data_IF_079209975363
#
_entry.id   IF_079209975363
#
_cell.length_a   1.000
_cell.length_b   1.000
_cell.length_c   1.000
_cell.angle_alpha   90.00
_cell.angle_beta   90.00
_cell.angle_gamma   90.00
#
_symmetry.space_group_name_H-M   'P 1'
#
loop_
_entity.id
_entity.type
_entity.pdbx_description
1 polymer ?
#
# COMPACT_ATOMS: atom_id res chain seq x y z
N UNK A 1 -1.30 -9.18 35.03
CA UNK A 1 -2.27 -10.20 34.49
C UNK A 1 -2.58 -10.71 33.66
N UNK A 2 -2.62 -12.04 33.26
CA UNK A 2 -2.86 -12.54 31.42
C UNK A 2 -4.39 -12.37 31.52
N UNK A 3 -4.15 -12.11 30.06
CA UNK A 3 -5.91 -11.80 29.15
C UNK A 3 -5.09 -12.26 27.56
N UNK A 4 -4.93 -13.12 27.08
CA UNK A 4 -5.33 -14.29 26.20
C UNK A 4 -5.65 -13.53 24.65
N UNK A 5 -4.65 -14.19 24.16
CA UNK A 5 -4.49 -14.28 22.61
C UNK A 5 -5.71 -14.68 22.35
N UNK A 6 -6.84 -14.55 21.65
CA UNK A 6 -7.75 -14.77 20.63
C UNK A 6 -6.97 -15.25 19.61
N UNK A 7 -6.57 -16.57 19.23
CA UNK A 7 -6.46 -17.32 17.76
C UNK A 7 -7.74 -17.28 17.17
N UNK A 8 -7.98 -16.69 16.33
CA UNK A 8 -9.11 -16.79 15.16
C UNK A 8 -8.35 -17.92 13.74
N UNK A 9 -9.14 -19.27 14.22
CA UNK A 9 -8.95 -20.33 13.00
C UNK A 9 -9.75 -19.99 12.08
N UNK A 10 -9.12 -19.66 11.39
CA UNK A 10 -10.97 -19.85 10.06
C UNK A 10 -10.91 -21.40 9.12
N UNK A 11 -11.36 -21.69 10.03
CA UNK A 11 -11.80 -23.62 9.57
C UNK A 11 -12.53 -23.32 7.80
N UNK A 12 -10.74 -23.87 7.12
CA UNK A 12 -11.25 -23.97 5.94
C UNK A 12 -11.76 -25.49 5.73
N UNK A 13 -12.84 -25.42 5.55
CA UNK A 13 -13.39 -27.38 5.13
C UNK A 13 -13.26 -27.44 3.91
N UNK A 14 -12.35 -28.21 3.65
CA UNK A 14 -11.97 -28.72 2.30
C UNK A 14 -12.60 -30.71 2.47
N UNK A 15 -13.84 -31.11 1.47
CA UNK A 15 -14.50 -32.20 1.91
C UNK A 15 -13.28 -32.82 1.00
N UNK A 16 -12.54 -33.45 1.11
CA UNK A 16 -11.83 -34.71 0.78
C UNK A 16 -12.39 -35.68 0.81
N UNK A 17 -12.27 -36.29 -0.40
CA UNK A 17 -13.50 -37.96 -0.98
C UNK A 17 -12.10 -38.86 -0.89
N UNK A 18 -12.01 -40.07 -0.10
CA UNK A 18 -11.46 -41.12 -0.58
C UNK A 18 -10.83 -41.63 -1.19
N UNK A 19 -10.24 -42.01 -1.64
CA UNK A 19 -9.73 -43.14 -1.83
C UNK A 19 -8.11 -43.58 -2.08
N UNK A 20 -8.09 -44.52 -1.42
CA UNK A 20 -6.69 -45.33 -0.68
C UNK A 20 -5.70 -45.93 -1.37
N UNK A 21 -4.80 -46.54 -1.02
CA UNK A 21 -3.33 -47.27 -0.71
C UNK A 21 -2.26 -46.99 -1.27
N UNK A 22 -1.57 -46.94 -0.44
CA UNK A 22 -0.31 -47.87 -0.47
C UNK A 22 0.98 -46.60 -0.15
N UNK A 23 2.25 -46.92 0.49
CA UNK A 23 3.17 -45.86 1.20
C UNK A 23 3.96 -46.68 -0.14
N UNK A 24 5.09 -45.85 -0.82
CA UNK A 24 6.02 -45.84 -1.67
C UNK A 24 7.15 -44.82 -0.96
N UNK A 25 7.85 -44.92 0.21
CA UNK A 25 9.22 -43.99 0.02
C UNK A 25 9.79 -44.06 -1.31
N UNK A 26 9.93 -42.70 -1.72
CA UNK A 26 10.77 -42.11 -2.71
C UNK A 26 11.39 -40.80 -1.84
N UNK A 27 12.67 -40.68 -2.19
CA UNK A 27 13.41 -39.62 -1.63
C UNK A 27 13.84 -38.59 -2.80
N UNK A 28 13.18 -37.39 -2.15
CA UNK A 28 13.95 -35.98 -2.34
C UNK A 28 14.06 -35.52 -3.31
N UNK A 29 12.65 -34.31 -4.23
CA UNK A 29 13.07 -33.34 -4.94
C UNK A 29 11.75 -32.11 -4.29
N UNK A 30 12.54 -30.94 -3.59
CA UNK A 30 11.13 -30.14 -3.36
C UNK A 30 10.74 -29.39 -4.66
N UNK A 31 9.96 -30.31 -4.94
CA UNK A 31 9.16 -29.51 -6.19
C UNK A 31 7.89 -28.23 -5.10
N UNK A 32 8.19 -27.78 -4.98
CA UNK A 32 7.21 -26.05 -4.69
C UNK A 32 6.03 -26.69 -5.42
N UNK A 33 4.86 -27.11 -5.15
CA UNK A 33 3.13 -27.39 -5.82
C UNK A 33 3.13 -25.85 -5.81
N UNK A 34 3.33 -25.75 -7.40
CA UNK A 34 2.63 -24.33 -7.92
C UNK A 34 1.21 -24.81 -7.55
N UNK A 35 0.70 -23.56 -6.76
CA UNK A 35 -0.71 -23.07 -6.44
C UNK A 35 -1.36 -22.80 -7.82
N UNK A 36 -2.76 -23.81 -8.69
CA UNK A 36 -3.89 -23.16 -9.52
C UNK A 36 -4.56 -23.41 -8.68
N UNK A 37 -5.41 -22.43 -8.72
CA UNK A 37 -6.79 -21.71 -8.96
C UNK A 37 -7.55 -22.46 -9.75
N UNK A 38 -8.87 -22.97 -9.38
CA UNK A 38 -9.68 -23.60 -10.47
C UNK A 38 -10.84 -22.43 -10.49
N UNK A 39 -11.28 -22.66 -11.88
CA UNK A 39 -12.40 -21.64 -12.25
C UNK A 39 -13.97 -22.72 -12.51
N UNK A 40 -15.19 -21.96 -11.84
CA UNK A 40 -14.98 -20.40 -11.33
C UNK A 40 -14.57 -20.53 -9.92
N UNK A 41 -14.28 -19.70 -9.67
CA UNK A 41 -14.27 -18.98 -8.43
C UNK A 41 -14.65 -17.91 -7.53
N UNK A 42 -15.45 -18.10 -6.26
CA UNK A 42 -16.07 -17.29 -5.76
C UNK A 42 -15.69 -16.78 -4.38
N UNK A 43 -15.39 -15.45 -4.17
CA UNK A 43 -14.68 -14.57 -3.62
C UNK A 43 -15.88 -13.53 -2.85
N UNK A 44 -14.98 -13.02 -1.56
CA UNK A 44 -15.74 -12.33 -1.19
C UNK A 44 -14.88 -10.72 -1.11
N UNK A 45 -15.00 -9.63 -1.48
CA UNK A 45 -14.57 -8.30 -1.67
C UNK A 45 -14.19 -7.83 0.03
N UNK A 46 -13.70 -6.73 -0.30
CA UNK A 46 -13.51 -5.70 1.23
C UNK A 46 -14.70 -4.95 1.52
N UNK A 47 -15.60 -4.70 0.60
CA UNK A 47 -16.84 -4.39 1.33
C UNK A 47 -18.25 -5.66 1.44
N UNK A 48 -17.59 -6.75 1.36
CA UNK A 48 -18.35 -8.22 1.80
C UNK A 48 -19.47 -8.60 0.24
N UNK A 49 -19.23 -7.95 -0.41
CA UNK A 49 -19.96 -8.73 -1.65
C UNK A 49 -19.07 -9.93 -1.75
N UNK A 50 -20.13 -10.74 -2.24
CA UNK A 50 -19.78 -12.23 -3.15
C UNK A 50 -20.13 -11.52 -5.01
N UNK A 51 -18.50 -12.13 -5.26
CA UNK A 51 -18.41 -12.14 -6.61
C UNK A 51 -18.18 -13.68 -7.15
N UNK A 52 -18.44 -14.27 -8.01
CA UNK A 52 -18.04 -15.38 -8.74
C UNK A 52 -17.51 -15.07 -9.94
N UNK A 53 -16.11 -15.39 -10.85
CA UNK A 53 -15.53 -15.39 -11.89
C UNK A 53 -15.31 -16.59 -12.52
N UNK A 54 -15.76 -16.76 -13.47
CA UNK A 54 -16.46 -18.36 -14.26
C UNK A 54 -15.06 -18.34 -15.28
N UNK A 55 -14.36 -17.75 -15.36
CA UNK A 55 -12.66 -17.99 -15.82
C UNK A 55 -11.94 -17.35 -15.65
N UNK A 56 -10.80 -17.89 -15.75
CA UNK A 56 -9.00 -16.77 -15.84
C UNK A 56 -9.06 -15.36 -16.14
N UNK A 57 -9.19 -14.64 -15.48
CA UNK A 57 -9.38 -13.16 -16.33
C UNK A 57 -7.98 -12.77 -17.09
N UNK A 58 -8.07 -12.42 -18.23
CA UNK A 58 -7.38 -11.76 -19.23
C UNK A 58 -7.58 -10.50 -19.71
N UNK A 59 -8.69 -9.73 -19.38
CA UNK A 59 -8.42 -8.14 -19.15
C UNK A 59 -9.34 -7.48 -18.41
N UNK A 60 -8.34 -6.86 -17.24
CA UNK A 60 -8.30 -6.10 -16.32
C UNK A 60 -8.75 -4.85 -15.82
N UNK A 61 -9.60 -4.21 -15.82
CA UNK A 61 -9.60 -2.93 -15.50
C UNK A 61 -9.46 -2.43 -13.93
N UNK A 62 -8.64 -1.89 -13.76
CA UNK A 62 -8.61 -1.28 -12.62
C UNK A 62 -8.77 0.71 -12.29
N UNK A 63 -9.57 0.57 -11.57
CA UNK A 63 -10.29 2.72 -10.89
C UNK A 63 -9.34 2.73 -10.13
N UNK A 64 -8.32 2.54 -9.43
CA UNK A 64 -7.64 2.81 -8.72
C UNK A 64 -6.25 2.39 -8.14
N UNK A 65 -5.05 3.40 -8.52
CA UNK A 65 -3.79 3.20 -8.98
C UNK A 65 -3.56 2.35 -7.72
N UNK A 66 -3.96 2.30 -6.12
CA UNK A 66 -3.17 0.85 -5.20
C UNK A 66 -3.74 -0.20 -5.91
N UNK A 67 -4.80 -0.58 -6.67
CA UNK A 67 -4.87 -1.97 -7.16
C UNK A 67 -4.24 -2.04 -8.87
N UNK A 68 -3.65 -0.89 -8.85
CA UNK A 68 -3.25 -0.98 -10.24
C UNK A 68 -1.73 -1.35 -10.12
N UNK A 69 -1.04 -0.54 -8.63
CA UNK A 69 0.56 -1.22 -8.19
C UNK A 69 -0.08 -2.90 -7.68
N UNK A 70 -0.64 -2.69 -7.01
CA UNK A 70 -0.79 -4.41 -7.05
C UNK A 70 -1.07 -5.87 -8.11
N UNK A 71 -1.96 -4.82 -8.91
CA UNK A 71 -1.71 -5.76 -10.60
C UNK A 71 -0.23 -5.51 -10.52
N UNK A 72 0.76 -4.56 -10.68
CA UNK A 72 1.83 -4.86 -11.90
C UNK A 72 3.15 -5.80 -10.25
N UNK A 73 2.57 -5.38 -9.03
CA UNK A 73 3.01 -6.51 -8.51
C UNK A 73 3.49 -8.04 -8.26
N UNK A 74 2.49 -7.78 -9.02
CA UNK A 74 1.38 -9.57 -9.38
C UNK A 74 2.10 -9.78 -10.51
N UNK A 75 2.69 -9.28 -11.35
CA UNK A 75 2.91 -9.58 -12.70
C UNK A 75 1.80 -9.70 -13.75
N UNK A 76 0.58 -9.10 -13.63
CA UNK A 76 -0.81 -8.68 -14.69
C UNK A 76 -0.48 -7.37 -15.40
N UNK A 77 0.63 -6.94 -15.54
CA UNK A 77 0.79 -5.21 -16.89
C UNK A 77 -0.03 -5.52 -18.09
N UNK A 78 0.41 -6.98 -18.56
CA UNK A 78 -0.02 -7.06 -19.69
C UNK A 78 -1.54 -7.33 -20.10
N UNK A 79 -2.26 -7.59 -18.47
CA UNK A 79 -3.65 -7.93 -18.73
C UNK A 79 -4.62 -6.72 -18.48
N UNK A 80 -3.74 -5.33 -17.65
CA UNK A 80 -4.27 -4.34 -17.66
C UNK A 80 -4.69 -3.45 -18.93
N UNK A 81 -5.95 -4.02 -19.60
CA UNK A 81 -7.10 -3.17 -20.90
C UNK A 81 -6.93 -1.84 -20.25
N UNK A 82 -7.27 -1.35 -19.29
CA UNK A 82 -7.94 0.34 -18.83
C UNK A 82 -6.82 0.67 -17.16
N UNK A 83 -6.82 2.01 -17.16
CA UNK A 83 -6.35 2.33 -15.82
C UNK A 83 -6.69 3.74 -15.12
N UNK A 84 -6.76 3.85 -13.97
CA UNK A 84 -7.12 4.96 -13.58
C UNK A 84 -6.01 6.78 -14.36
N UNK A 85 -6.98 7.60 -14.30
CA UNK A 85 -6.39 8.92 -14.85
C UNK A 85 -4.68 9.10 -13.98
N UNK A 86 -3.58 9.73 -14.63
CA UNK A 86 -2.73 10.45 -14.46
C UNK A 86 -1.49 9.18 -14.31
N UNK A 87 -1.78 8.17 -14.55
CA UNK A 87 -0.57 7.17 -14.94
C UNK A 87 0.84 8.20 -15.21
N UNK A 88 1.11 8.58 -16.39
CA UNK A 88 2.15 9.56 -16.62
C UNK A 88 2.80 10.21 -15.60
N UNK A 89 1.98 10.34 -14.74
CA UNK A 89 2.27 11.23 -13.45
C UNK A 89 3.02 10.75 -12.21
N UNK A 90 3.03 9.32 -12.67
CA UNK A 90 3.63 8.16 -11.43
C UNK A 90 4.61 7.70 -11.81
N UNK A 91 5.90 7.66 -11.41
CA UNK A 91 6.99 7.19 -11.68
C UNK A 91 7.17 5.82 -11.91
N UNK A 92 6.50 5.00 -11.32
CA UNK A 92 6.17 3.23 -11.40
C UNK A 92 5.51 2.95 -12.82
N UNK A 93 4.54 3.75 -13.05
CA UNK A 93 3.90 3.33 -14.41
C UNK A 93 5.67 3.49 -15.59
N UNK A 94 6.25 4.42 -15.53
CA UNK A 94 7.32 4.28 -16.02
C UNK A 94 9.00 3.46 -16.01
N UNK A 95 8.88 2.92 -14.78
CA UNK A 95 9.90 2.04 -14.52
C UNK A 95 9.51 0.41 -14.51
N UNK A 96 8.52 0.27 -14.24
CA UNK A 96 7.50 -1.34 -14.32
C UNK A 96 6.79 -1.53 -15.07
N UNK A 97 6.28 -0.76 -15.46
CA UNK A 97 5.07 -1.13 -16.86
C UNK A 97 5.29 -0.19 -17.47
N UNK A 98 6.05 0.13 -18.47
CA UNK A 98 6.15 1.29 -19.37
C UNK A 98 4.99 1.66 -20.66
N UNK A 99 4.79 0.22 -20.84
CA UNK A 99 3.88 0.11 -22.04
C UNK A 99 2.50 -0.24 -22.03
N UNK A 100 1.93 0.10 -20.55
CA UNK A 100 0.83 0.49 -20.10
C UNK A 100 0.29 1.89 -20.47
N UNK A 101 1.31 2.68 -20.76
CA UNK A 101 1.47 4.16 -21.14
C UNK A 101 1.02 4.41 -21.95
N UNK A 102 1.61 3.45 -22.89
CA UNK A 102 1.32 3.16 -24.45
C UNK A 102 -0.25 2.52 -24.44
N UNK A 103 -0.93 1.78 -24.17
CA UNK A 103 -1.62 0.51 -24.49
C UNK A 103 -3.07 0.66 -23.76
N UNK A 104 -2.75 0.94 -22.37
CA UNK A 104 -4.04 1.13 -21.57
C UNK A 104 -5.17 2.26 -21.54
N UNK A 105 -6.06 1.76 -21.46
CA UNK A 105 -7.29 2.95 -21.57
C UNK A 105 -7.50 3.76 -20.64
N UNK A 106 -7.85 4.79 -20.22
CA UNK A 106 -8.32 5.85 -18.90
C UNK A 106 -9.78 5.45 -18.13
N UNK A 107 -9.88 5.15 -17.49
CA UNK A 107 -11.36 4.89 -16.93
C UNK A 107 -11.79 6.00 -15.60
N UNK A 108 -10.63 7.13 -15.89
CA UNK A 108 -11.42 8.24 -14.90
C UNK A 108 -10.58 8.34 -13.18
N UNK A 109 -10.86 8.76 -12.49
CA UNK A 109 -10.14 8.71 -11.18
C UNK A 109 -10.97 7.95 -10.36
N UNK A 110 -10.87 7.51 -8.78
CA UNK A 110 -11.62 7.20 -7.60
C UNK A 110 -12.69 7.98 -7.40
N UNK A 111 -12.87 8.99 -7.44
CA UNK A 111 -13.98 10.55 -7.10
C UNK A 111 -14.76 10.25 -8.52
N UNK A 112 -14.47 10.13 -9.85
CA UNK A 112 -14.79 10.69 -10.91
C UNK A 112 -14.71 8.83 -11.69
N UNK A 113 -15.10 8.20 -11.78
CA UNK A 113 -14.76 6.57 -12.36
C UNK A 113 -15.85 6.83 -13.71
N UNK A 114 -15.34 6.62 -14.81
CA UNK A 114 -15.81 6.76 -16.05
C UNK A 114 -15.88 4.89 -16.59
N UNK A 115 -17.71 4.78 -15.99
CA UNK A 115 -18.04 3.62 -16.46
C UNK A 115 -18.15 3.30 -17.73
N UNK A 116 -18.31 4.15 -18.77
CA UNK A 116 -18.40 3.87 -20.44
C UNK A 116 -17.11 3.61 -20.92
N UNK A 117 -16.29 4.18 -20.44
CA UNK A 117 -14.48 3.88 -20.96
C UNK A 117 -14.20 2.27 -20.17
N UNK A 118 -15.03 2.56 -19.13
CA UNK A 118 -14.66 0.62 -18.93
C UNK A 118 -15.45 -0.25 -19.33
N UNK A 119 -16.68 -0.25 -19.53
CA UNK A 119 -17.65 -0.89 -20.20
C UNK A 119 -16.48 -1.16 -21.67
N UNK A 120 -16.30 0.12 -22.65
CA UNK A 120 -15.49 -0.28 -23.93
C UNK A 120 -14.34 -0.66 -23.84
N UNK A 121 -13.75 -0.72 -22.88
CA UNK A 121 -12.77 -1.32 -22.91
C UNK A 121 -12.85 -3.30 -22.89
N UNK A 122 -13.97 -3.80 -22.63
CA UNK A 122 -14.59 -5.07 -22.47
C UNK A 122 -13.71 -5.87 -21.85
N UNK A 123 -14.02 -5.66 -20.33
CA UNK A 123 -13.31 -6.23 -19.07
C UNK A 123 -13.85 -7.59 -18.85
N UNK A 124 -13.28 -8.32 -18.39
CA UNK A 124 -13.33 -9.95 -17.92
C UNK A 124 -13.20 -9.44 -16.23
N UNK A 125 -12.72 -8.94 -15.76
CA UNK A 125 -12.56 -8.48 -14.25
C UNK A 125 -12.34 -6.89 -14.34
N UNK A 126 -13.51 -5.95 -13.08
CA UNK A 126 -13.09 -5.00 -12.57
C UNK A 126 -12.79 -4.68 -11.48
N UNK A 127 -11.82 -3.98 -11.11
CA UNK A 127 -11.18 -3.55 -9.44
C UNK A 127 -11.46 -2.11 -8.89
N UNK A 128 -13.06 -1.92 -8.32
CA UNK A 128 -13.11 -0.41 -7.86
C UNK A 128 -12.90 -0.20 -6.83
N UNK A 129 -12.43 1.07 -6.56
CA UNK A 129 -12.09 1.59 -5.51
C UNK A 129 -13.73 1.84 -4.47
N UNK A 130 -13.46 1.75 -2.86
CA UNK A 130 -14.57 2.17 -2.26
C UNK A 130 -15.23 3.04 -2.75
N UNK A 131 -14.84 4.25 -2.97
CA UNK A 131 -15.38 5.41 -3.59
C UNK A 131 -16.49 5.27 -4.87
N UNK A 132 -15.84 4.45 -5.78
CA UNK A 132 -16.59 3.77 -7.12
C UNK A 132 -17.65 2.46 -7.09
N UNK A 133 -17.90 2.17 -5.56
CA UNK A 133 -18.74 1.14 -5.06
C UNK A 133 -20.53 0.93 -5.71
N UNK A 134 -20.25 1.93 -6.37
CA UNK A 134 -22.33 2.22 -6.44
C UNK A 134 -21.95 1.34 -8.22
N UNK A 135 -21.08 1.35 -8.74
CA UNK A 135 -20.82 1.07 -10.28
C UNK A 135 -21.02 -0.19 -10.00
N UNK A 136 -20.60 -1.27 -9.38
CA UNK A 136 -20.05 -2.71 -9.00
C UNK A 136 -21.69 -3.14 -9.28
N UNK A 137 -22.86 -2.82 -8.46
CA UNK A 137 -24.33 -3.55 -9.12
C UNK A 137 -24.30 -3.25 -10.91
N UNK A 138 -24.20 -1.89 -11.34
CA UNK A 138 -24.38 -2.29 -13.02
C UNK A 138 -23.52 -3.07 -13.52
N UNK A 139 -22.29 -2.87 -13.38
CA UNK A 139 -21.64 -4.31 -13.49
C UNK A 139 -21.77 -5.57 -13.76
N UNK A 140 -21.96 -5.60 -12.35
CA UNK A 140 -22.80 -7.32 -11.92
C UNK A 140 -24.18 -7.32 -13.11
N UNK A 141 -24.88 -6.72 -13.49
CA UNK A 141 -26.20 -6.26 -14.34
C UNK A 141 -25.93 -6.88 -15.58
N UNK A 142 -24.50 -6.23 -16.13
CA UNK A 142 -23.80 -6.58 -17.59
C UNK A 142 -23.49 -7.57 -17.87
N UNK A 143 -22.96 -8.77 -16.60
CA UNK A 143 -22.42 -9.73 -16.25
C UNK A 143 -20.76 -9.89 -16.26
N UNK A 144 -20.40 -8.49 -15.49
CA UNK A 144 -19.24 -8.45 -15.75
C UNK A 144 -18.63 -8.40 -14.24
N UNK A 145 -18.21 -9.17 -14.11
CA UNK A 145 -17.63 -8.88 -12.37
C UNK A 145 -16.58 -8.15 -12.27
N UNK A 146 -16.95 -7.68 -11.18
CA UNK A 146 -16.97 -6.66 -10.30
C UNK A 146 -16.24 -6.72 -8.99
N UNK A 147 -14.97 -6.29 -8.57
CA UNK A 147 -14.46 -6.38 -6.48
C UNK A 147 -14.67 -4.74 -6.72
N UNK A 148 -14.57 -4.91 -4.79
CA UNK A 148 -14.17 -3.60 -4.25
C UNK A 148 -13.19 -3.39 -3.37
N UNK A 149 -11.90 -2.81 -3.12
CA UNK A 149 -11.28 -2.50 -2.38
C UNK A 149 -10.45 -1.44 -2.15
N UNK A 150 -10.76 -1.94 -0.47
CA UNK A 150 -10.51 -0.73 0.96
C UNK A 150 -9.86 -1.00 1.16
N UNK A 151 -8.18 -0.79 1.19
CA UNK A 151 -6.81 -1.31 2.50
C UNK A 151 -6.12 0.17 2.89
N UNK A 152 -7.09 0.51 3.85
CA UNK A 152 -6.71 1.65 5.02
C UNK A 152 -5.77 1.22 5.94
N UNK A 153 -5.68 0.00 5.48
CA UNK A 153 -4.56 -0.35 6.94
C UNK A 153 -3.49 -1.82 6.29
N UNK A 154 -2.53 -2.05 6.84
CA UNK A 154 -1.53 -3.13 6.50
C UNK A 154 -2.23 -4.37 6.14
N UNK A 155 -3.07 -4.82 7.32
CA UNK A 155 -3.64 -6.14 7.09
C UNK A 155 -4.77 -5.77 6.32
N UNK A 156 -5.24 -4.94 5.79
CA UNK A 156 -6.48 -4.63 4.45
C UNK A 156 -5.76 -4.96 3.13
N UNK A 157 -4.48 -4.03 3.16
CA UNK A 157 -3.92 -3.92 1.75
C UNK A 157 -3.73 -5.84 1.53
N UNK A 158 -3.03 -6.40 3.02
CA UNK A 158 -2.89 -7.99 2.31
C UNK A 158 -4.05 -8.98 1.78
N UNK A 159 -5.03 -8.97 2.19
CA UNK A 159 -6.15 -9.00 2.07
C UNK A 159 -6.34 -8.88 0.61
N UNK A 160 -6.31 -7.50 -0.03
CA UNK A 160 -6.35 -7.17 -1.58
C UNK A 160 -5.30 -7.22 -1.97
N UNK A 161 -4.21 -8.06 -2.17
CA UNK A 161 -3.42 -8.52 -2.93
C UNK A 161 -3.66 -10.16 -2.86
N UNK A 162 -3.63 -11.03 -1.94
CA UNK A 162 -4.41 -12.52 -1.49
C UNK A 162 -5.56 -12.41 -2.64
N UNK A 163 -6.69 -11.08 -1.97
CA UNK A 163 -7.58 -11.70 -3.24
C UNK A 163 -7.77 -11.36 -4.54
N UNK A 164 -6.91 -10.02 -5.27
CA UNK A 164 -6.42 -10.00 -6.45
C UNK A 164 -5.36 -11.45 -7.11
N UNK A 165 -4.74 -11.82 -6.26
CA UNK A 165 -3.68 -13.28 -6.60
C UNK A 165 -4.79 -14.36 -6.38
N UNK A 166 -5.74 -14.53 -5.93
CA UNK A 166 -6.67 -15.52 -6.07
C UNK A 166 -7.65 -15.67 -7.62
N UNK A 167 -8.34 -14.44 -7.58
CA UNK A 167 -9.23 -14.04 -9.00
C UNK A 167 -8.33 -14.14 -10.47
N UNK A 168 -6.75 -13.78 -10.16
CA UNK A 168 -6.29 -14.19 -11.37
C UNK A 168 -5.06 -14.96 -11.53
N UNK A 169 -5.47 -16.02 -10.66
CA UNK A 169 -4.21 -17.12 -10.76
C UNK A 169 -2.83 -16.87 -10.35
N UNK A 170 -2.75 -16.16 -9.56
CA UNK A 170 -1.29 -15.52 -9.46
C UNK A 170 -0.92 -15.78 -7.41
N UNK A 171 -1.68 -16.49 -7.43
CA UNK A 171 -1.51 -16.63 -5.59
C UNK A 171 0.07 -16.79 -5.16
N UNK A 172 0.43 -17.79 -5.62
CA UNK A 172 2.02 -18.23 -5.51
C UNK A 172 3.10 -16.88 -5.62
N UNK A 173 2.89 -16.05 -6.21
CA UNK A 173 3.57 -14.55 -6.13
C UNK A 173 2.70 -13.26 -5.08
N UNK A 174 1.84 -13.70 -4.87
CA UNK A 174 0.89 -12.79 -3.95
C UNK A 174 1.03 -13.19 -2.62
N UNK A 175 1.55 -14.88 -2.30
CA UNK A 175 1.86 -15.29 -1.08
C UNK A 175 3.49 -14.78 -0.47
N UNK A 176 4.05 -15.16 -2.13
CA UNK A 176 5.66 -14.00 -2.04
C UNK A 176 5.91 -13.28 -1.85
N UNK A 177 4.98 -11.89 -2.00
CA UNK A 177 4.90 -10.62 -1.86
C UNK A 177 4.83 -10.43 -0.32
N UNK A 178 3.02 -10.85 0.09
CA UNK A 178 3.07 -10.93 1.80
C UNK A 178 3.97 -11.50 2.54
N UNK A 179 4.89 -12.39 1.92
CA UNK A 179 5.78 -13.34 3.20
C UNK A 179 6.84 -11.97 3.02
N UNK A 180 6.93 -11.25 2.31
CA UNK A 180 8.24 -10.34 2.30
C UNK A 180 7.74 -9.14 2.53
N UNK A 181 6.58 -8.85 2.57
CA UNK A 181 6.17 -7.21 3.30
C UNK A 181 5.61 -7.65 5.07
N UNK A 182 5.82 -8.77 5.55
CA UNK A 182 5.69 -9.08 6.75
C UNK A 182 6.67 -9.50 7.15
N UNK A 183 7.64 -10.36 6.36
CA UNK A 183 9.27 -10.02 7.28
C UNK A 183 10.04 -8.56 7.18
N UNK A 184 9.41 -7.63 6.60
CA UNK A 184 10.07 -6.37 6.24
C UNK A 184 9.31 -5.49 7.83
N UNK A 185 7.69 -5.89 7.71
CA UNK A 185 7.17 -5.53 9.46
C UNK A 185 7.68 -5.89 10.56
N UNK A 186 7.89 -7.33 10.08
CA UNK A 186 9.14 -7.61 11.32
C UNK A 186 10.04 -8.01 11.71
N UNK A 187 11.11 -6.88 10.69
CA UNK A 187 12.58 -6.23 11.40
C UNK A 187 12.00 -5.48 11.98
N UNK A 188 10.84 -4.06 11.65
CA UNK A 188 10.51 -2.94 12.09
C UNK A 188 10.58 -3.21 13.54
N UNK A 189 9.32 -4.41 13.54
CA UNK A 189 9.05 -4.87 15.09
C UNK A 189 10.41 -5.21 16.18
N UNK A 190 11.28 -5.84 15.74
CA UNK A 190 12.47 -6.43 16.25
C UNK A 190 13.07 -4.92 17.21
N UNK A 191 13.53 -3.98 15.52
CA UNK A 191 13.73 -2.97 16.57
C UNK A 191 13.41 -1.92 17.16
N UNK A 192 12.02 -1.67 17.39
CA UNK A 192 11.33 -1.50 18.00
C UNK A 192 10.93 -2.12 19.01
N UNK A 193 11.11 -3.05 19.92
CA UNK A 193 10.72 -4.45 20.84
C UNK A 193 11.40 -3.87 21.82
N UNK A 194 12.24 -3.00 22.23
CA UNK A 194 12.69 -2.67 23.90
C UNK A 194 12.69 -1.20 23.37
N UNK A 195 11.43 -0.61 22.92
CA UNK A 195 11.41 0.92 22.89
C UNK A 195 9.82 0.82 23.83
N UNK A 196 10.07 1.67 25.23
CA UNK A 196 8.89 1.80 26.17
C UNK A 196 7.81 3.19 25.25
N UNK A 197 6.74 3.00 25.86
CA UNK A 197 5.73 3.72 24.90
C UNK A 197 5.75 5.52 25.07
N UNK A 198 6.62 5.48 26.29
CA UNK A 198 7.15 7.17 26.59
C UNK A 198 8.30 7.31 25.56
N UNK A 199 9.14 6.56 25.15
CA UNK A 199 10.57 6.96 24.28
C UNK A 199 9.58 7.29 22.81
N UNK A 200 8.93 6.61 22.42
CA UNK A 200 8.43 6.66 21.25
C UNK A 200 8.21 8.53 20.73
N UNK A 201 8.79 8.65 19.16
CA UNK A 201 9.18 9.92 18.93
C UNK A 201 7.79 10.46 18.29
N UNK A 202 7.25 11.65 18.57
CA UNK A 202 5.73 11.74 18.23
C UNK A 202 6.46 12.74 16.56
N UNK A 203 5.55 12.13 15.78
CA UNK A 203 5.86 12.12 14.14
C UNK A 203 4.47 13.20 13.66
N UNK A 204 4.52 14.50 13.15
CA UNK A 204 3.90 14.85 12.49
C UNK A 204 3.99 15.36 11.17
N UNK A 205 3.36 13.53 10.22
CA UNK A 205 2.92 14.10 8.80
C UNK A 205 2.33 15.11 8.25
N UNK A 206 2.95 15.97 7.71
CA UNK A 206 2.46 17.27 6.52
C UNK A 206 1.15 16.55 5.78
N UNK A 207 -0.05 17.66 4.70
CA UNK A 207 -0.62 17.32 4.49
C UNK A 207 -0.14 17.46 3.06
N UNK A 208 -0.45 16.61 1.97
CA UNK A 208 0.37 16.46 0.23
C UNK A 208 0.31 18.12 0.22
N UNK A 209 -0.84 19.08 -0.22
CA UNK A 209 -0.57 20.27 -0.38
C UNK A 209 -0.11 21.48 0.56
N UNK A 210 -0.15 21.00 1.79
CA UNK A 210 0.33 22.25 2.78
C UNK A 210 0.86 21.58 4.26
N UNK A 211 1.73 21.86 4.49
CA UNK A 211 2.27 21.44 6.13
C UNK A 211 1.18 22.16 7.23
N UNK A 212 0.24 22.95 6.74
CA UNK A 212 -0.57 22.99 7.78
C UNK A 212 -1.67 22.03 8.09
N UNK A 213 -1.88 21.17 7.24
CA UNK A 213 -2.71 19.88 6.95
C UNK A 213 -1.46 18.79 7.90
N UNK A 214 -2.27 17.72 8.00
CA UNK A 214 -1.93 16.81 8.89
C UNK A 214 -2.57 15.60 8.94
N UNK A 215 -2.37 14.24 9.02
CA UNK A 215 -3.19 12.93 9.02
C UNK A 215 -3.80 12.78 10.60
N UNK A 216 -5.42 12.65 10.96
CA UNK A 216 -5.69 12.24 11.89
C UNK A 216 -6.21 10.80 12.22
N UNK A 217 -6.12 10.31 13.42
CA UNK A 217 -5.80 8.97 13.49
C UNK A 217 -6.16 7.88 12.90
N UNK A 218 -7.59 8.15 12.37
CA UNK A 218 -7.80 7.12 11.52
C UNK A 218 -7.34 6.66 10.07
N UNK A 219 -6.68 7.56 9.37
CA UNK A 219 -6.21 7.43 8.50
C UNK A 219 -5.09 6.10 8.19
N UNK A 220 -4.55 5.82 7.19
CA UNK A 220 -3.47 4.53 7.18
C UNK A 220 -2.07 5.75 6.92
N UNK A 221 -2.22 6.73 7.06
CA UNK A 221 -0.59 7.34 7.38
C UNK A 221 -0.57 7.26 8.81
N UNK A 222 -1.52 7.29 9.62
CA UNK A 222 -1.12 6.86 11.30
C UNK A 222 -0.55 5.77 11.74
N UNK A 223 -1.24 4.83 10.95
CA UNK A 223 -0.86 3.14 11.11
C UNK A 223 0.24 2.90 10.75
N UNK A 224 0.46 3.90 9.77
CA UNK A 224 2.10 3.91 8.99
C UNK A 224 3.57 4.26 10.13
N UNK A 225 2.94 5.53 10.74
CA UNK A 225 3.64 5.97 11.83
C UNK A 225 4.09 5.34 12.99
N UNK A 226 2.59 4.61 13.43
CA UNK A 226 2.79 3.38 14.51
C UNK A 226 3.27 2.49 14.52
N UNK A 227 3.16 1.99 13.38
CA UNK A 227 3.95 0.79 13.01
C UNK A 227 5.74 0.80 12.94
N UNK A 228 5.89 1.93 12.37
CA UNK A 228 7.39 2.16 12.36
C UNK A 228 7.91 2.56 13.70
N UNK A 229 7.39 2.78 14.32
CA UNK A 229 7.63 3.11 16.18
C UNK A 229 7.58 4.62 16.82
N UNK A 230 6.66 5.14 15.56
CA UNK A 230 6.26 6.57 16.14
C UNK A 230 5.33 6.50 16.69
N UNK A 231 5.01 8.30 17.28
CA UNK A 231 3.94 8.20 17.55
C UNK A 231 3.24 9.52 16.96
N UNK A 232 1.52 9.53 16.17
CA UNK A 232 1.47 10.27 15.34
C UNK A 232 0.92 11.79 16.69
N UNK A 233 1.86 12.77 15.92
CA UNK A 233 1.21 13.97 16.71
C UNK A 233 0.16 14.92 16.82
N UNK A 234 -1.15 14.18 15.85
CA UNK A 234 -2.17 14.35 15.39
C UNK A 234 -3.44 13.23 15.74
N UNK A 235 -2.98 12.16 16.94
CA UNK A 235 -3.58 11.71 17.41
C UNK A 235 -5.17 11.82 18.04
N UNK A 236 -5.23 12.73 18.79
CA UNK A 236 -6.29 13.64 18.98
C UNK A 236 -7.05 14.47 17.98
N UNK A 237 -7.10 14.93 16.60
CA UNK A 237 -7.78 14.64 15.66
C UNK A 237 -8.58 13.63 15.38
N UNK A 238 -10.00 13.83 15.61
CA UNK A 238 -10.49 12.58 14.83
C UNK A 238 -11.27 12.94 13.12
N UNK A 239 -10.95 11.88 11.95
CA UNK A 239 -10.97 12.01 11.13
C UNK A 239 -10.32 10.87 10.32
N UNK A 240 -10.88 10.86 8.84
CA UNK A 240 -10.62 10.14 7.94
C UNK A 240 -9.87 10.13 6.22
N UNK A 241 -9.37 11.50 7.16
CA UNK A 241 -9.29 12.26 5.47
C UNK A 241 -8.25 13.86 6.27
N UNK A 242 -7.22 14.16 5.24
CA UNK A 242 -6.30 15.23 5.59
C UNK A 242 -7.05 16.31 5.96
N UNK A 243 -6.59 16.84 7.08
CA UNK A 243 -6.87 17.59 8.69
C UNK A 243 -6.30 19.11 8.43
N UNK A 244 -6.77 20.66 7.76
CA UNK A 244 -6.07 21.75 8.50
C UNK A 244 -6.29 21.66 10.11
N UNK A 245 -5.11 22.22 10.28
CA UNK A 245 -4.56 22.43 11.92
C UNK A 245 -4.20 23.96 11.87
N UNK A 246 -4.65 24.61 13.22
CA UNK A 246 -4.14 26.01 13.06
C UNK A 246 -2.57 26.31 13.65
N UNK A 247 -2.17 27.32 14.03
CA UNK A 247 -0.29 27.36 14.52
C UNK A 247 -0.82 26.94 15.77
N UNK A 248 -1.54 27.44 16.32
CA UNK A 248 -2.01 26.91 17.92
C UNK A 248 -1.86 25.47 18.39
N UNK A 249 -2.44 24.88 17.12
CA UNK A 249 -2.87 23.22 17.54
C UNK A 249 -1.33 23.00 16.81
N UNK A 250 -0.78 22.90 16.04
CA UNK A 250 0.23 22.52 15.30
C UNK A 250 1.26 22.99 17.06
N UNK A 251 1.43 24.32 17.69
CA UNK A 251 2.41 24.14 18.45
C UNK A 251 2.03 23.44 19.48
N UNK A 252 0.91 23.47 19.88
CA UNK A 252 0.53 22.77 21.33
C UNK A 252 1.25 21.29 20.98
N UNK A 253 1.24 20.44 19.59
CA UNK A 253 1.22 19.21 19.30
C UNK A 253 2.91 19.17 19.63
N UNK A 254 3.92 20.35 19.17
CA UNK A 254 5.48 20.13 19.55
C UNK A 254 6.23 18.94 18.89
N UNK A 255 6.06 18.58 18.04
CA UNK A 255 6.53 17.12 17.43
C UNK A 255 7.97 17.23 17.58
N UNK A 256 8.32 15.76 17.56
CA UNK A 256 9.96 15.31 17.16
C UNK A 256 10.55 15.36 16.19
N UNK A 257 9.26 15.03 14.91
CA UNK A 257 9.78 14.82 13.87
C UNK A 257 8.86 15.51 13.18
N UNK A 258 9.05 16.30 11.77
CA UNK A 258 7.99 16.61 10.55
C UNK A 258 8.56 15.39 9.63
N UNK A 259 7.67 14.98 8.63
CA UNK A 259 7.62 14.27 7.70
C UNK A 259 6.63 15.18 6.72
N UNK A 260 7.76 15.53 5.14
CA UNK A 260 6.38 15.66 4.53
C UNK A 260 6.39 14.43 3.10
N UNK A 261 5.15 13.74 3.05
CA UNK A 261 4.82 12.82 2.82
C UNK A 261 5.22 12.76 0.62
N UNK A 262 5.40 11.39 0.50
CA UNK A 262 5.70 11.74 -1.03
C UNK A 262 4.85 11.86 -2.20
N UNK A 263 3.67 11.79 -1.50
CA UNK A 263 2.48 11.88 -2.25
C UNK A 263 2.35 13.30 -3.15
N UNK A 264 3.19 13.98 -3.11
CA UNK A 264 2.75 15.53 -3.65
C UNK A 264 3.18 15.80 -4.73
N UNK A 265 3.39 15.02 -6.13
CA UNK A 265 4.24 15.31 -7.18
C UNK A 265 3.74 15.61 -8.30
N UNK A 266 2.23 15.84 -8.81
CA UNK A 266 1.44 16.12 -10.00
C UNK A 266 2.42 17.14 -10.48
N UNK A 267 3.60 17.50 -9.79
CA UNK A 267 4.41 18.27 -11.36
C UNK A 267 5.71 18.36 -11.19
N UNK A 268 6.08 17.64 -10.24
CA UNK A 268 7.67 16.95 -9.92
C UNK A 268 7.89 17.93 -9.05
N UNK A 269 7.23 18.82 -8.03
CA UNK A 269 7.73 19.70 -7.20
C UNK A 269 6.58 19.73 -6.42
N UNK A 270 7.20 19.60 -5.34
CA UNK A 270 6.13 20.20 -3.49
C UNK A 270 5.66 21.35 -3.61
N UNK A 271 4.19 21.35 -3.18
CA UNK A 271 2.99 22.54 -3.22
C UNK A 271 4.37 23.90 -2.03
N UNK A 272 4.95 23.08 -0.97
CA UNK A 272 6.10 23.55 -0.25
C UNK A 272 7.57 22.43 0.09
N UNK A 273 8.05 22.79 0.73
CA UNK A 273 9.16 22.64 1.06
C UNK A 273 10.00 22.40 2.48
N UNK A 274 11.00 21.60 2.95
CA UNK A 274 11.28 21.83 4.23
C UNK A 274 11.83 23.14 5.07
N UNK A 275 11.89 23.73 4.10
CA UNK A 275 12.62 25.13 4.31
C UNK A 275 11.80 26.38 4.24
N UNK A 276 10.56 25.82 3.97
CA UNK A 276 9.27 26.90 3.92
C UNK A 276 8.62 26.41 5.34
N UNK A 277 9.07 25.46 5.89
CA UNK A 277 8.62 24.75 7.37
C UNK A 277 9.63 25.97 7.85
N UNK A 278 10.97 25.37 7.80
CA UNK A 278 11.86 26.16 8.99
C UNK A 278 11.99 27.67 8.80
N UNK A 279 11.37 28.71 7.97
CA UNK A 279 11.62 29.65 7.63
C UNK A 279 10.11 30.46 8.35
N UNK A 280 9.33 29.81 9.05
CA UNK A 280 8.16 30.02 9.00
C UNK A 280 8.15 30.77 10.44
N UNK A 281 8.38 31.99 10.97
CA UNK A 281 8.64 32.52 12.07
C UNK A 281 7.55 31.99 13.13
N UNK A 282 6.46 31.48 12.89
CA UNK A 282 5.35 31.34 14.27
C UNK A 282 5.68 29.53 14.13
N UNK A 283 6.46 28.90 13.79
CA UNK A 283 6.68 27.78 13.93
C UNK A 283 8.01 26.94 14.46
N UNK A 284 9.03 28.17 14.99
CA UNK A 284 10.34 28.09 15.29
C UNK A 284 10.44 28.00 16.40
N UNK A 285 9.56 28.34 17.85
CA UNK A 285 9.66 27.22 18.46
C UNK A 285 9.39 25.60 19.18
N UNK A 286 9.26 24.77 17.60
CA UNK A 286 8.81 23.72 17.28
C UNK A 286 10.01 22.34 17.56
N UNK A 287 9.89 21.66 18.13
CA UNK A 287 11.27 20.46 18.68
C UNK A 287 12.04 20.47 17.44
N UNK A 288 10.78 19.59 16.68
CA UNK A 288 11.15 19.31 15.16
C UNK A 288 11.97 20.20 13.98
N UNK A 289 11.60 21.96 14.42
CA UNK A 289 12.09 22.76 13.71
C UNK A 289 13.84 23.59 14.23
N UNK A 290 13.37 23.73 15.46
CA UNK A 290 14.86 23.65 16.36
C UNK A 290 15.68 22.77 16.13
N UNK A 291 15.95 21.42 16.32
CA UNK A 291 16.00 19.95 15.85
C UNK A 291 16.60 19.77 14.22
N UNK A 292 16.54 20.59 13.42
CA UNK A 292 16.04 20.42 12.20
C UNK A 292 16.04 19.27 11.77
N UNK A 293 14.72 18.53 12.49
CA UNK A 293 14.31 17.14 12.08
C UNK A 293 13.16 17.52 11.27
N UNK A 294 13.02 17.93 10.22
CA UNK A 294 12.14 17.88 8.83
C UNK A 294 12.82 17.16 7.55
N UNK A 295 11.74 16.12 8.01
CA UNK A 295 12.48 15.21 6.55
C UNK A 295 11.45 15.01 5.03
N UNK A 296 11.70 15.05 3.96
CA UNK A 296 11.14 15.07 2.95
C UNK A 296 10.94 13.18 2.57
N UNK A 297 10.05 12.37 2.90
CA UNK A 297 10.17 11.04 2.28
C UNK A 297 10.29 10.83 0.59
N UNK A 298 10.85 10.06 0.23
CA UNK A 298 11.50 9.89 -0.99
C UNK A 298 10.32 10.03 -2.27
N UNK A 299 10.53 10.14 -3.06
CA UNK A 299 9.56 10.38 -4.24
C UNK A 299 10.32 9.77 -5.45
N UNK A 300 9.20 9.58 -6.59
CA UNK A 300 10.20 9.23 -7.49
C UNK A 300 10.06 7.49 -8.16
N UNK A 301 9.30 6.73 -7.26
CA UNK A 301 8.85 5.37 -6.89
C UNK A 301 7.50 5.39 -7.10
N UNK A 302 6.72 4.58 -5.93
CA UNK A 302 5.50 4.78 -5.73
C UNK A 302 5.92 6.14 -4.32
N UNK A 303 3.89 6.05 -4.06
CA UNK A 303 3.89 7.02 -2.82
C UNK A 303 3.77 5.66 -1.77
N UNK A 304 4.84 5.99 -0.90
CA UNK A 304 4.79 4.94 0.25
C UNK A 304 4.39 5.10 1.37
N UNK A 305 3.36 6.60 1.19
CA UNK A 305 2.82 7.13 2.31
C UNK A 305 1.03 6.91 2.08
N UNK A 306 1.05 5.47 0.78
CA UNK A 306 0.31 4.78 0.68
C UNK A 306 0.05 3.71 0.75
N UNK A 307 -1.36 2.74 1.00
CA UNK A 307 -1.78 1.51 0.79
C UNK A 307 -1.33 0.97 -0.67
N UNK A 308 -0.02 1.00 -0.94
CA UNK A 308 0.44 0.23 -2.21
C UNK A 308 1.61 -0.72 -1.67
N UNK A 309 1.57 -1.71 -2.62
CA UNK A 309 2.66 -3.23 -2.23
C UNK A 309 3.94 -2.67 -1.41
N UNK A 310 4.50 -1.07 -2.16
CA UNK A 310 5.69 -0.66 -1.89
C UNK A 310 5.39 -0.05 -0.48
N UNK A 311 4.25 -0.23 0.19
CA UNK A 311 4.11 1.07 1.19
C UNK A 311 4.68 0.23 2.44
N UNK A 312 5.12 -0.78 2.75
CA UNK A 312 6.15 -1.38 3.70
C UNK A 312 7.25 -0.39 3.99
N UNK A 313 7.73 0.11 2.60
CA UNK A 313 8.96 0.64 2.26
C UNK A 313 8.93 2.34 3.33
N UNK A 314 7.83 2.58 3.14
CA UNK A 314 7.54 3.63 4.39
C UNK A 314 7.33 3.38 5.41
N UNK A 315 7.06 2.79 6.30
CA UNK A 315 7.03 2.26 7.56
C UNK A 315 8.83 2.42 7.39
N UNK A 316 9.63 1.21 6.39
CA UNK A 316 10.68 0.99 7.09
C UNK A 316 11.71 2.54 6.90
N UNK A 317 11.52 3.33 5.94
CA UNK A 317 12.40 4.35 6.47
C UNK A 317 12.17 5.79 7.70
N UNK A 318 10.49 5.49 7.98
CA UNK A 318 10.23 6.34 8.81
C UNK A 318 11.19 5.87 10.09
N UNK A 319 11.13 4.36 10.12
CA UNK A 319 12.25 3.59 11.22
C UNK A 319 13.99 4.30 10.79
N UNK A 320 13.97 4.28 10.05
CA UNK A 320 15.49 4.56 9.84
C UNK A 320 15.31 6.18 9.86
N UNK A 321 14.29 7.19 10.00
CA UNK A 321 14.90 8.32 10.58
C UNK A 321 14.31 8.63 11.73
N UNK A 322 13.42 7.58 12.51
CA UNK A 322 13.26 7.87 13.93
C UNK A 322 14.62 6.89 14.76
N UNK A 323 15.23 6.06 13.93
CA UNK A 323 15.91 4.92 15.06
C UNK A 323 17.23 4.89 13.96
N UNK A 324 18.11 5.66 13.88
CA UNK A 324 19.04 5.70 12.62
C UNK A 324 20.09 4.70 13.28
N UNK A 325 20.19 4.87 14.52
CA UNK A 325 21.59 3.85 15.17
C UNK A 325 21.16 2.36 15.13
N UNK A 326 19.97 1.90 15.07
CA UNK A 326 19.42 0.58 14.86
C UNK A 326 19.06 0.33 13.65
N UNK A 327 18.30 0.72 12.59
CA UNK A 327 18.59 0.79 11.16
C UNK A 327 18.54 1.64 10.61
N UNK A 328 20.08 1.97 9.25
CA UNK A 328 20.47 3.01 8.62
C UNK A 328 19.68 3.16 7.31
N UNK A 329 19.78 4.70 6.66
CA UNK A 329 19.54 4.58 5.92
C UNK A 329 20.00 4.22 4.72
N UNK A 330 20.91 3.66 4.55
CA UNK A 330 21.82 2.39 3.78
C UNK A 330 21.35 1.31 3.83
N UNK A 331 20.71 0.68 4.87
CA UNK A 331 20.31 -0.65 5.03
C UNK A 331 19.00 -0.65 4.80
N UNK A 332 18.02 0.58 4.84
CA UNK A 332 16.71 0.79 4.06
C UNK A 332 17.20 0.63 2.58
N UNK A 333 18.07 1.60 2.23
CA UNK A 333 18.37 1.75 0.81
C UNK A 333 18.87 0.65 0.03
N UNK A 334 19.14 -0.57 0.91
CA UNK A 334 19.11 -1.76 0.23
C UNK A 334 18.13 -2.64 0.37
N UNK A 335 16.92 -2.70 1.49
CA UNK A 335 15.79 -3.41 1.60
C UNK A 335 14.69 -2.92 0.58
N UNK A 336 14.81 -1.36 0.34
CA UNK A 336 13.89 -0.96 -0.84
C UNK A 336 14.31 -1.76 -2.35
N UNK A 337 15.91 -1.13 -2.29
CA UNK A 337 16.24 -1.66 -4.20
C UNK A 337 15.95 -3.26 -4.04
N UNK A 338 16.22 -4.15 -3.18
CA UNK A 338 15.53 -6.09 -3.37
C UNK A 338 14.36 -6.16 -3.16
N UNK A 339 13.39 -5.01 -3.05
CA UNK A 339 12.33 -5.16 -3.04
C UNK A 339 11.86 -4.89 -4.09
N UNK A 340 12.08 -3.79 -4.77
CA UNK A 340 11.54 -3.26 -6.27
C UNK A 340 12.50 -4.10 -7.34
N UNK A 341 13.54 -4.79 -7.01
CA UNK A 341 13.97 -5.93 -7.73
C UNK A 341 13.41 -6.95 -8.19
N UNK A 342 12.74 -7.57 -6.74
CA UNK A 342 11.78 -8.84 -6.84
C UNK A 342 10.42 -8.59 -7.70
N UNK A 343 9.80 -7.55 -7.09
CA UNK A 343 8.63 -7.18 -7.69
C UNK A 343 8.14 -6.54 -8.60
N UNK A 344 8.96 -5.54 -8.80
CA UNK A 344 8.82 -4.72 -10.51
C UNK A 344 9.82 -4.76 -11.35
N UNK A 345 10.50 -5.76 -11.18
CA UNK A 345 11.41 -6.27 -12.41
C UNK A 345 12.55 -5.00 -12.41
N UNK A 346 12.94 -3.69 -12.09
CA UNK A 346 13.65 -2.47 -12.12
C UNK A 346 14.91 -2.41 -10.92
N UNK A 347 16.03 -1.89 -11.05
CA UNK A 347 17.17 -1.42 -10.38
C UNK A 347 16.99 -0.26 -9.84
N UNK A 348 16.72 -0.10 -8.50
CA UNK A 348 16.14 1.15 -8.00
C UNK A 348 17.80 1.94 -7.90
N UNK A 349 17.64 3.36 -7.97
CA UNK A 349 18.86 4.21 -8.05
C UNK A 349 18.53 4.63 -6.49
N UNK A 350 19.48 4.15 -5.44
CA UNK A 350 19.27 4.21 -4.40
C UNK A 350 20.18 5.55 -3.87
N UNK A 351 20.97 6.54 -4.64
CA UNK A 351 21.47 7.23 -4.37
C UNK A 351 20.47 8.86 -4.17
N UNK A 352 18.91 8.97 -4.68
CA UNK A 352 18.32 10.02 -4.39
C UNK A 352 17.65 9.37 -2.89
N UNK A 353 18.04 8.25 -2.17
CA UNK A 353 17.51 7.99 -0.86
C UNK A 353 18.53 8.46 0.47
N UNK A 354 20.07 8.36 0.03
CA UNK A 354 21.14 8.19 0.98
C UNK A 354 21.73 9.36 0.44
#
# INVERSE_FOLDING_TARGET
MKKIFSLVLCVLMVFALMAGCSPNVDSGDGQTSVQTVEFPVTVTDQIGNEITVDELPERIVSGYYISSSACIALGLEDKLVAVEEGTDQRPIYQLAAPELLETAGNVGSAKSFDLEACIAAEPDLVILPKKAQDYAQTLKEMAIPAIVVSPESHEELVQMIELIGTLTDTVDRADTLVAKYEELLGKVENITADISDEEKPYVYMCGTNSYMTTVPKDMYQSSLIAAAGGKNAAENIDGDSWTDVSYEQFLSMNPDVIIIPSNNMANGQPDYSADDISADPQLSEIKAVKDEKIYNMPYGFEAWDSPVPSGVLGTLWITAVLYPDEYSMEDFAKDAADFYQEFYDFEMDTSAIV
#
